data_IF_583069405024
#
_entry.id   IF_583069405024
#
_cell.length_a   1.000
_cell.length_b   1.000
_cell.length_c   1.000
_cell.angle_alpha   90.00
_cell.angle_beta   90.00
_cell.angle_gamma   90.00
#
_symmetry.space_group_name_H-M   'P 1'
#
loop_
_entity.id
_entity.type
_entity.pdbx_description
1 polymer ?
#
# COMPACT_ATOMS: atom_id res chain seq x y z
N UNK A 1 10.53 -10.45 6.77
CA UNK A 1 11.42 -11.24 6.97
C UNK A 1 12.08 -10.66 8.33
N UNK A 2 13.03 -12.00 9.20
CA UNK A 2 12.66 -11.27 10.68
C UNK A 2 14.65 -12.13 10.74
N UNK A 3 15.52 -11.05 11.37
CA UNK A 3 16.65 -11.88 12.11
C UNK A 3 16.61 -12.65 13.15
N UNK A 4 16.58 -13.78 13.05
CA UNK A 4 16.81 -15.23 14.18
C UNK A 4 18.14 -15.29 14.44
N UNK A 5 19.11 -14.78 13.80
CA UNK A 5 20.43 -14.89 14.49
C UNK A 5 21.70 -13.91 13.57
N UNK A 6 22.44 -13.58 14.09
CA UNK A 6 23.49 -12.43 12.77
C UNK A 6 23.59 -12.77 11.27
N UNK A 7 22.75 -12.02 10.57
CA UNK A 7 22.77 -12.60 9.36
C UNK A 7 21.94 -13.69 8.78
N UNK A 8 21.49 -14.50 9.33
CA UNK A 8 20.56 -15.27 9.44
C UNK A 8 19.01 -14.42 9.02
N UNK A 9 18.81 -14.78 8.03
CA UNK A 9 17.28 -14.17 8.14
C UNK A 9 16.11 -15.07 7.38
N UNK A 10 14.96 -15.22 8.11
CA UNK A 10 13.60 -15.95 8.12
C UNK A 10 12.40 -15.29 7.73
N UNK A 11 11.87 -16.27 6.61
CA UNK A 11 10.78 -15.21 6.31
C UNK A 11 9.69 -15.80 7.34
N UNK A 12 8.87 -14.80 7.13
CA UNK A 12 7.19 -14.79 8.34
C UNK A 12 6.28 -16.09 8.02
N UNK A 13 5.56 -16.33 8.55
CA UNK A 13 4.79 -17.45 7.94
C UNK A 13 3.61 -16.30 7.29
N UNK A 14 3.47 -17.17 5.95
CA UNK A 14 2.34 -16.35 4.99
C UNK A 14 1.43 -15.48 5.48
N UNK A 15 0.57 -16.04 6.76
CA UNK A 15 -0.69 -15.60 7.32
C UNK A 15 -0.30 -13.95 7.81
N UNK A 16 1.35 -13.86 8.47
CA UNK A 16 1.53 -13.10 9.47
C UNK A 16 1.88 -12.01 8.89
N UNK A 17 2.87 -12.27 7.36
CA UNK A 17 3.59 -11.49 6.29
C UNK A 17 2.04 -10.50 5.80
N UNK A 18 1.09 -11.50 5.09
CA UNK A 18 0.00 -10.75 4.45
C UNK A 18 -0.74 -9.46 6.04
N UNK A 19 -0.62 -9.68 7.07
CA UNK A 19 -0.78 -9.08 8.11
C UNK A 19 0.10 -7.62 8.26
N UNK A 20 1.45 -7.58 7.65
CA UNK A 20 2.46 -6.53 8.36
C UNK A 20 2.34 -6.00 6.92
N UNK A 21 2.24 -6.78 5.55
CA UNK A 21 2.05 -5.83 4.56
C UNK A 21 0.47 -4.84 5.07
N UNK A 22 -0.62 -5.48 5.28
CA UNK A 22 -2.09 -4.38 5.25
C UNK A 22 -1.80 -3.50 6.27
N UNK A 23 -1.04 -3.76 7.35
CA UNK A 23 -1.02 -2.89 8.56
C UNK A 23 0.24 -1.54 7.97
N UNK A 24 1.56 -2.16 7.24
CA UNK A 24 2.09 -1.45 5.87
C UNK A 24 1.84 -0.45 5.19
N UNK A 25 0.50 -0.74 4.01
CA UNK A 25 -0.18 0.04 3.02
C UNK A 25 -1.61 0.50 4.23
N UNK A 26 -1.74 0.70 5.03
CA UNK A 26 -2.84 1.13 6.14
C UNK A 26 -1.88 2.47 6.48
N UNK A 27 -0.70 2.15 6.80
CA UNK A 27 0.77 3.28 6.84
C UNK A 27 0.37 3.13 8.43
N UNK A 28 -0.06 2.08 9.94
CA UNK A 28 0.35 1.92 10.77
C UNK A 28 1.46 1.99 11.45
N UNK A 29 2.03 2.11 12.52
CA UNK A 29 3.32 1.87 12.85
C UNK A 29 3.62 1.07 13.06
N UNK A 30 2.86 0.36 14.21
CA UNK A 30 2.80 -0.74 15.06
C UNK A 30 2.19 -1.91 14.73
N UNK A 31 2.67 -3.01 15.13
CA UNK A 31 1.84 -4.44 15.04
C UNK A 31 1.68 -5.38 15.95
N UNK A 32 0.71 -5.77 16.43
CA UNK A 32 0.74 -6.62 17.60
C UNK A 32 0.58 -7.68 17.25
N UNK A 33 0.75 -9.30 17.34
CA UNK A 33 0.55 -10.75 16.76
C UNK A 33 1.04 -11.71 17.66
N UNK A 34 -0.30 -12.65 17.77
CA UNK A 34 0.60 -13.94 18.62
C UNK A 34 1.02 -14.70 17.25
N UNK A 35 2.06 -15.71 17.82
CA UNK A 35 2.70 -16.94 16.90
C UNK A 35 3.35 -17.92 17.57
N UNK A 36 3.24 -19.12 17.70
CA UNK A 36 3.87 -20.46 18.02
C UNK A 36 3.46 -19.78 19.46
N UNK A 37 2.26 -19.47 20.06
CA UNK A 37 2.04 -19.35 21.50
C UNK A 37 2.76 -17.87 22.38
N UNK A 38 3.82 -17.14 21.33
CA UNK A 38 4.57 -15.99 22.12
C UNK A 38 3.50 -15.24 21.46
N UNK A 39 3.72 -13.87 21.95
CA UNK A 39 3.24 -12.17 21.40
C UNK A 39 4.28 -11.61 21.03
N UNK A 40 4.38 -11.37 20.22
CA UNK A 40 5.56 -10.25 19.23
C UNK A 40 4.95 -8.90 18.72
N UNK A 41 5.49 -7.66 19.32
CA UNK A 41 5.25 -6.40 18.61
C UNK A 41 6.21 -5.36 17.34
N UNK A 42 5.57 -5.74 16.52
CA UNK A 42 6.62 -5.28 15.27
C UNK A 42 6.28 -3.68 15.14
N UNK A 43 7.61 -3.12 15.79
CA UNK A 43 7.55 -1.62 15.09
C UNK A 43 8.13 -1.17 13.47
N UNK A 44 6.86 -1.35 12.71
CA UNK A 44 6.88 -1.40 11.40
C UNK A 44 7.96 0.14 10.42
N UNK A 45 8.30 1.08 11.68
CA UNK A 45 8.85 2.15 11.27
C UNK A 45 10.21 2.19 11.73
N UNK A 46 10.60 1.79 12.36
CA UNK A 46 11.86 0.93 13.20
C UNK A 46 12.29 -0.18 12.79
N UNK A 47 11.71 -0.86 11.93
CA UNK A 47 12.01 -2.49 11.09
C UNK A 47 12.67 -3.83 12.67
N UNK A 48 11.89 -3.29 13.75
CA UNK A 48 12.40 -3.78 14.82
C UNK A 48 10.82 -4.48 15.50
N UNK A 49 11.44 -6.17 15.71
CA UNK A 49 10.18 -7.22 16.38
C UNK A 49 10.85 -6.83 17.82
N UNK A 50 9.97 -7.02 18.91
CA UNK A 50 9.88 -6.88 19.94
C UNK A 50 9.44 -8.25 20.69
N UNK A 51 9.84 -9.42 21.41
CA UNK A 51 9.21 -10.60 21.96
C UNK A 51 8.76 -9.49 23.16
N UNK A 52 7.39 -9.85 23.54
CA UNK A 52 6.32 -9.07 24.74
C UNK A 52 7.27 -10.17 26.15
N UNK A 53 7.48 -11.74 25.83
CA UNK A 53 7.62 -12.04 27.41
C UNK A 53 9.02 -11.92 27.72
N UNK A 54 9.86 -11.78 26.57
CA UNK A 54 11.30 -11.67 27.17
C UNK A 54 11.89 -10.54 26.83
N UNK A 55 10.85 -9.35 26.02
CA UNK A 55 11.45 -8.17 25.77
C UNK A 55 12.91 -8.11 24.64
N UNK A 56 12.98 -9.56 24.43
CA UNK A 56 14.01 -9.58 23.40
C UNK A 56 13.92 -8.89 21.69
N UNK A 57 14.75 -7.94 21.26
CA UNK A 57 14.82 -6.74 20.14
C UNK A 57 15.41 -7.88 18.88
N UNK A 58 14.43 -8.33 17.85
CA UNK A 58 14.83 -9.04 16.42
C UNK A 58 14.97 -7.96 15.14
N UNK A 59 15.61 -7.72 14.43
CA UNK A 59 15.53 -6.69 13.24
C UNK A 59 14.97 -7.55 12.20
N UNK A 60 14.07 -6.61 11.68
CA UNK A 60 13.21 -7.10 10.35
C UNK A 60 13.13 -6.54 9.15
N UNK A 61 12.94 -6.91 7.91
CA UNK A 61 13.09 -6.25 6.62
C UNK A 61 12.05 -6.64 5.43
N UNK A 62 11.54 -5.87 5.18
CA UNK A 62 10.82 -5.89 3.89
C UNK A 62 11.15 -5.99 2.50
N UNK A 63 10.75 -7.21 1.97
CA UNK A 63 11.18 -7.73 0.48
C UNK A 63 10.39 -7.51 -0.62
N UNK A 64 10.25 -6.59 -1.20
CA UNK A 64 9.68 -5.61 -1.96
C UNK A 64 10.48 -4.53 -2.37
N UNK A 65 9.71 -3.43 -3.73
CA UNK A 65 10.01 -2.26 -3.85
C UNK A 65 9.31 -1.91 -2.48
N UNK A 66 10.11 -0.14 -2.21
CA UNK A 66 9.46 0.44 -0.94
C UNK A 66 8.03 1.01 -1.67
N UNK A 67 7.27 0.80 -0.43
CA UNK A 67 5.91 1.17 -0.66
C UNK A 67 6.33 2.67 -1.61
N UNK A 68 5.61 3.29 -2.65
CA UNK A 68 5.38 3.93 -3.69
C UNK A 68 5.16 5.18 -2.70
N UNK A 69 6.40 5.99 -2.89
CA UNK A 69 6.07 7.34 -1.62
C UNK A 69 5.00 8.31 -2.71
N UNK A 70 3.79 7.95 -2.29
CA UNK A 70 2.84 8.83 -2.57
C UNK A 70 2.40 9.28 -1.68
N UNK A 71 2.67 9.98 -0.78
CA UNK A 71 2.09 10.95 0.52
C UNK A 71 2.06 12.46 -0.72
N UNK A 72 0.94 11.63 -1.53
CA UNK A 72 0.66 13.51 -1.98
C UNK A 72 -0.84 13.15 -2.31
N UNK A 73 -1.99 13.91 -1.63
CA UNK A 73 -3.01 14.05 -2.14
C UNK A 73 -3.80 13.75 -3.45
N UNK A 74 -4.82 12.38 -3.70
CA UNK A 74 -6.80 13.30 -4.07
C UNK A 74 -5.88 15.00 -4.68
N UNK A 75 -4.88 15.53 -5.17
CA UNK A 75 -5.64 16.24 -6.28
C UNK A 75 -6.17 16.05 -7.00
N UNK A 76 -7.59 17.05 -6.53
CA UNK A 76 -7.93 17.48 -7.93
C UNK A 76 -7.07 17.60 -9.16
N UNK A 77 -6.89 17.16 -10.07
CA UNK A 77 -6.36 17.53 -11.59
C UNK A 77 -7.21 17.66 -12.30
N UNK A 78 -7.24 19.29 -12.12
CA UNK A 78 -8.62 19.91 -13.06
C UNK A 78 -7.31 19.28 -14.64
N UNK A 79 -7.83 18.56 -15.62
CA UNK A 79 -7.11 18.31 -16.51
C UNK A 79 -7.32 19.64 -17.19
N UNK A 80 -6.14 20.50 -17.58
CA UNK A 80 -6.09 21.81 -17.48
C UNK A 80 -5.54 21.52 -19.31
N UNK A 81 -6.34 22.23 -20.08
CA UNK A 81 -6.17 22.63 -21.39
C UNK A 81 -4.95 22.14 -22.31
N UNK A 82 -5.63 21.86 -23.48
CA UNK A 82 -5.03 21.69 -24.75
C UNK A 82 -6.31 22.72 -25.55
N UNK A 83 -5.96 23.87 -25.65
CA UNK A 83 -6.60 25.05 -26.20
C UNK A 83 -5.80 24.74 -27.67
N UNK A 84 -6.69 25.60 -28.81
CA UNK A 84 -6.63 25.65 -30.24
C UNK A 84 -6.49 24.56 -30.81
N UNK A 85 -7.65 24.49 -32.10
CA UNK A 85 -7.89 25.90 -32.76
C UNK A 85 -9.51 25.52 -33.84
N UNK A 86 -10.02 27.01 -33.37
CA UNK A 86 -10.77 27.30 -34.32
C UNK A 86 -12.12 26.74 -34.72
N UNK A 87 -12.91 27.55 -34.94
CA UNK A 87 -13.68 28.00 -36.00
C UNK A 87 -15.17 26.95 -36.69
N UNK A 88 -16.14 27.55 -36.19
CA UNK A 88 -17.25 28.13 -36.38
C UNK A 88 -18.36 27.57 -37.10
N UNK A 89 -19.63 27.58 -37.02
CA UNK A 89 -20.67 27.22 -37.59
C UNK A 89 -21.15 26.38 -37.92
N UNK A 90 -22.57 26.17 -37.05
CA UNK A 90 -24.03 26.24 -37.25
C UNK A 90 -24.49 25.69 -38.42
N UNK A 91 -26.17 25.24 -37.58
CA UNK A 91 -27.20 24.84 -38.67
C UNK A 91 -26.56 23.57 -39.20
N UNK A 92 -27.61 22.79 -40.00
CA UNK A 92 -29.30 22.24 -39.49
C UNK A 92 -29.35 20.95 -39.08
N UNK A 93 -30.83 20.32 -38.76
CA UNK A 93 -31.72 19.46 -39.06
C UNK A 93 -30.92 17.84 -39.60
N UNK A 94 -31.41 16.46 -38.84
CA UNK A 94 -33.09 16.52 -38.97
C UNK A 94 -33.36 14.95 -38.42
N UNK A 95 -34.32 14.36 -38.10
CA UNK A 95 -34.71 13.47 -37.15
C UNK A 95 -34.71 12.47 -37.73
N UNK A 96 -35.19 10.72 -37.16
CA UNK A 96 -34.44 9.60 -37.87
C UNK A 96 -33.88 8.75 -36.55
N UNK A 97 -34.87 8.49 -35.79
CA UNK A 97 -35.76 6.77 -36.25
C UNK A 97 -34.59 5.52 -36.12
N UNK A 98 -34.49 4.90 -34.64
CA UNK A 98 -33.73 3.65 -34.30
C UNK A 98 -34.80 2.94 -33.79
N UNK A 99 -35.43 1.64 -34.37
CA UNK A 99 -36.42 0.67 -33.48
C UNK A 99 -35.32 0.02 -33.04
N UNK A 100 -35.89 -1.19 -31.83
CA UNK A 100 -35.45 -2.02 -31.11
C UNK A 100 -35.55 -3.54 -31.86
N UNK A 101 -35.09 -4.46 -31.73
CA UNK A 101 -35.57 -5.44 -32.20
C UNK A 101 -35.78 -6.05 -30.53
#
# INVERSE_FOLDING_TARGET
LWEESPGVWQAYDPSVNNKLNAAREVGEYKLAFAHKGSVYEVNLAKCIQTHWDTGNECRVRYKGPPLSKNPRRSAFEPSGAQEDSRSTKERRRAQGEWQFE
#
